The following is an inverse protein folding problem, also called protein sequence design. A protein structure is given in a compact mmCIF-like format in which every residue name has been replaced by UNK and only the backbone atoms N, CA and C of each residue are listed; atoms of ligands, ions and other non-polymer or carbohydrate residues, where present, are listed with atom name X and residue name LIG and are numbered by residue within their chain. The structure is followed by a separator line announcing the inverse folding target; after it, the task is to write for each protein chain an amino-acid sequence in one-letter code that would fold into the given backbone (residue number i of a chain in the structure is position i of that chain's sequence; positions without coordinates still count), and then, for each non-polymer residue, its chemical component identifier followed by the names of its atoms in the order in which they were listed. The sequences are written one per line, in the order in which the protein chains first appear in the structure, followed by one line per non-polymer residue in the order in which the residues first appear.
data_IF_605839107649
#
_entry.id   IF_605839107649
#
_cell.length_a   1.000
_cell.length_b   1.000
_cell.length_c   1.000
_cell.angle_alpha   90.00
_cell.angle_beta   90.00
_cell.angle_gamma   90.00
#
_symmetry.space_group_name_H-M   'P 1'
#
loop_
_entity.id
_entity.type
_entity.pdbx_description
1 polymer ?
#
# COMPACT_ATOMS: atom_id res chain seq x y z
N UNK A 1 -26.95 -43.42 -8.16
CA UNK A 1 -25.76 -43.56 -8.49
C UNK A 1 -24.82 -43.07 -7.50
N UNK A 2 -24.18 -44.28 -6.57
CA UNK A 2 -23.37 -43.72 -5.19
C UNK A 2 -21.81 -42.98 -6.31
N UNK A 3 -21.67 -41.70 -5.50
CA UNK A 3 -20.65 -40.58 -5.78
C UNK A 3 -19.34 -41.56 -5.77
N UNK A 4 -19.39 -42.46 -5.39
CA UNK A 4 -18.19 -42.83 -4.39
C UNK A 4 -17.12 -43.33 -5.90
N UNK A 5 -16.67 -42.96 -6.93
CA UNK A 5 -16.67 -43.59 -8.02
C UNK A 5 -15.08 -42.30 -8.90
N UNK A 6 -15.29 -41.17 -8.37
CA UNK A 6 -14.21 -40.53 -9.10
C UNK A 6 -12.95 -40.50 -8.44
N UNK A 7 -11.59 -41.15 -9.56
CA UNK A 7 -10.56 -40.79 -9.20
C UNK A 7 -10.10 -39.32 -8.10
N UNK A 8 -9.01 -40.05 -7.45
CA UNK A 8 -8.55 -38.49 -6.47
C UNK A 8 -8.12 -37.38 -7.68
N UNK A 9 -7.70 -37.41 -8.71
CA UNK A 9 -7.12 -36.76 -9.50
C UNK A 9 -7.98 -35.87 -10.23
N UNK A 10 -9.36 -36.98 -10.78
CA UNK A 10 -10.60 -35.86 -11.08
C UNK A 10 -11.07 -34.96 -10.22
N UNK A 11 -11.26 -35.12 -8.56
CA UNK A 11 -11.96 -34.63 -7.80
C UNK A 11 -10.64 -33.15 -7.52
N UNK A 12 -9.47 -33.37 -7.95
CA UNK A 12 -8.44 -32.30 -7.15
C UNK A 12 -9.08 -31.44 -8.94
N UNK A 13 -9.10 -31.73 -9.67
CA UNK A 13 -9.40 -31.18 -11.19
C UNK A 13 -10.67 -30.27 -10.86
N UNK A 14 -11.55 -30.78 -10.58
CA UNK A 14 -13.05 -30.30 -10.59
C UNK A 14 -12.82 -29.18 -9.38
N UNK A 15 -11.91 -29.31 -8.10
CA UNK A 15 -12.07 -28.58 -7.28
C UNK A 15 -11.03 -27.05 -7.64
N UNK A 16 -10.05 -27.30 -8.54
CA UNK A 16 -8.79 -26.55 -9.37
C UNK A 16 -10.07 -25.64 -9.88
N UNK A 17 -10.66 -25.83 -10.69
CA UNK A 17 -11.75 -25.21 -11.66
C UNK A 17 -12.00 -24.42 -10.67
N UNK A 18 -12.91 -25.00 -9.65
CA UNK A 18 -13.55 -24.01 -8.63
C UNK A 18 -13.10 -23.13 -7.47
N UNK A 19 -12.05 -22.88 -7.95
CA UNK A 19 -11.04 -21.99 -6.52
C UNK A 19 -11.17 -20.80 -6.37
N UNK A 20 -11.97 -20.13 -7.20
CA UNK A 20 -13.10 -18.95 -7.33
C UNK A 20 -14.40 -19.11 -7.16
N UNK A 21 -14.96 -19.89 -7.15
CA UNK A 21 -16.53 -19.78 -6.76
C UNK A 21 -15.72 -20.73 -4.74
N UNK A 22 -15.84 -20.32 -4.14
CA UNK A 22 -16.28 -20.23 -2.40
C UNK A 22 -17.41 -20.69 -2.31
N UNK A 23 -18.46 -20.66 -3.10
CA UNK A 23 -19.75 -21.32 -2.14
C UNK A 23 -19.59 -22.81 -2.56
N UNK A 24 -19.48 -22.78 -4.21
CA UNK A 24 -19.21 -24.25 -4.58
C UNK A 24 -18.13 -25.29 -4.10
N UNK A 25 -16.88 -24.52 -3.75
CA UNK A 25 -16.29 -25.52 -2.74
C UNK A 25 -16.81 -25.85 -1.37
N UNK A 26 -18.03 -25.04 -0.66
CA UNK A 26 -18.13 -25.19 0.32
C UNK A 26 -18.88 -26.43 0.36
N UNK A 27 -19.78 -26.42 -0.91
CA UNK A 27 -20.83 -27.49 -1.39
C UNK A 27 -20.01 -29.02 -2.07
N UNK A 28 -19.27 -28.62 -2.76
CA UNK A 28 -18.34 -30.10 -2.80
C UNK A 28 -17.87 -30.94 -1.27
N UNK A 29 -17.73 -29.64 -0.38
CA UNK A 29 -17.76 -30.72 0.96
C UNK A 29 -19.01 -31.27 2.05
N UNK A 30 -19.80 -31.43 1.49
CA UNK A 30 -21.11 -32.01 1.49
C UNK A 30 -21.61 -33.20 0.61
N UNK A 31 -20.98 -33.31 -0.33
CA UNK A 31 -20.88 -34.21 -1.50
C UNK A 31 -20.48 -35.72 -0.78
N UNK A 32 -19.35 -35.90 -0.10
CA UNK A 32 -18.64 -37.16 -0.02
C UNK A 32 -17.40 -36.25 1.35
N UNK A 33 -16.88 -37.51 2.21
CA UNK A 33 -15.70 -37.58 2.99
C UNK A 33 -13.96 -37.62 2.30
N UNK A 34 -14.27 -37.68 1.01
CA UNK A 34 -12.65 -37.57 0.32
C UNK A 34 -12.92 -35.99 -0.32
N UNK A 35 -14.47 -35.30 -0.97
CA UNK A 35 -14.51 -33.95 -1.27
C UNK A 35 -14.41 -33.19 -0.20
N UNK A 36 -14.82 -33.50 0.98
CA UNK A 36 -14.52 -33.26 2.09
C UNK A 36 -13.31 -32.87 2.83
N UNK A 37 -11.70 -33.47 2.55
CA UNK A 37 -10.64 -33.77 2.61
C UNK A 37 -10.06 -32.30 2.04
N UNK A 38 -10.55 -32.85 0.54
CA UNK A 38 -9.87 -31.87 -0.52
C UNK A 38 -10.32 -30.85 -0.62
N UNK A 39 -11.41 -30.51 -0.57
CA UNK A 39 -12.03 -28.92 -0.67
C UNK A 39 -11.87 -28.44 0.68
N UNK A 40 -12.03 -29.14 1.60
CA UNK A 40 -11.51 -27.88 3.23
C UNK A 40 -10.31 -26.89 3.03
N UNK A 41 -9.33 -27.35 2.54
CA UNK A 41 -8.44 -26.70 2.77
C UNK A 41 -8.52 -25.24 1.60
N UNK A 42 -9.12 -25.92 0.13
CA UNK A 42 -9.50 -25.01 -0.56
C UNK A 42 -10.48 -23.53 -0.11
N UNK A 43 -11.75 -23.99 0.34
CA UNK A 43 -12.71 -23.42 0.83
C UNK A 43 -12.21 -22.20 1.84
N UNK A 44 -11.23 -22.66 2.66
CA UNK A 44 -10.86 -22.26 4.15
C UNK A 44 -10.15 -21.52 4.05
N UNK A 45 -9.45 -21.75 3.30
CA UNK A 45 -7.96 -20.92 2.83
C UNK A 45 -8.16 -19.28 3.18
N UNK A 46 -8.93 -18.73 2.33
CA UNK A 46 -9.34 -17.24 2.52
C UNK A 46 -10.78 -17.25 3.59
N UNK A 47 -9.95 -16.47 4.74
CA UNK A 47 -11.38 -16.28 5.86
C UNK A 47 -11.66 -14.42 5.34
N UNK A 48 -12.88 -14.13 5.08
CA UNK A 48 -13.35 -13.03 5.24
C UNK A 48 -13.74 -12.36 6.34
N UNK A 49 -13.61 -11.16 7.33
CA UNK A 49 -13.84 -11.02 8.04
C UNK A 49 -14.67 -9.63 7.94
N UNK A 50 -15.75 -8.82 8.79
CA UNK A 50 -16.48 -7.68 8.02
C UNK A 50 -16.81 -7.42 9.62
N UNK A 51 -16.88 -6.06 9.79
CA UNK A 51 -17.85 -4.92 10.56
C UNK A 51 -19.69 -5.64 10.63
N UNK A 52 -20.41 -6.51 10.10
CA UNK A 52 -21.31 -6.37 10.07
C UNK A 52 -21.71 -7.16 11.51
N UNK A 53 -22.69 -7.15 11.75
CA UNK A 53 -23.68 -7.36 13.31
C UNK A 53 -23.24 -8.33 13.46
N UNK A 54 -23.24 -9.52 14.29
CA UNK A 54 -22.91 -10.59 14.74
C UNK A 54 -21.20 -10.62 14.13
N UNK A 55 -21.04 -10.52 13.37
CA UNK A 55 -19.52 -11.29 12.61
C UNK A 55 -18.80 -11.57 13.67
N UNK A 56 -18.13 -10.38 14.67
CA UNK A 56 -17.43 -10.29 15.99
C UNK A 56 -17.43 -11.48 17.12
N UNK A 57 -18.85 -11.61 17.36
CA UNK A 57 -19.59 -12.55 18.08
C UNK A 57 -19.33 -13.86 17.95
N UNK A 58 -19.50 -14.09 16.04
CA UNK A 58 -19.36 -15.63 15.38
C UNK A 58 -17.71 -15.91 15.52
N UNK A 59 -17.15 -14.79 15.14
CA UNK A 59 -15.74 -15.15 15.67
C UNK A 59 -15.41 -15.43 16.61
N UNK A 60 -15.64 -14.80 17.11
CA UNK A 60 -15.10 -15.81 18.66
C UNK A 60 -15.53 -16.26 19.54
N UNK A 61 -16.57 -16.92 18.66
CA UNK A 61 -17.32 -18.16 19.05
C UNK A 61 -16.46 -19.24 18.42
N UNK A 62 -15.90 -19.06 17.66
CA UNK A 62 -15.12 -20.31 17.20
C UNK A 62 -14.36 -20.78 18.14
N UNK A 63 -14.14 -21.98 18.52
CA UNK A 63 -13.41 -22.83 19.47
C UNK A 63 -11.64 -22.36 19.06
N UNK A 64 -10.64 -22.42 20.33
CA UNK A 64 -9.53 -21.78 20.03
C UNK A 64 -8.22 -23.55 19.43
N UNK A 65 -9.05 -24.36 19.07
CA UNK A 65 -8.85 -25.89 18.90
C UNK A 65 -9.64 -26.34 17.94
N UNK A 66 -10.23 -25.33 17.01
CA UNK A 66 -10.73 -25.45 15.88
C UNK A 66 -9.79 -26.10 14.46
N UNK A 67 -9.67 -27.23 14.30
CA UNK A 67 -9.55 -27.65 13.29
C UNK A 67 -9.45 -26.25 11.63
N UNK A 68 -10.06 -25.54 11.42
CA UNK A 68 -10.56 -24.50 10.17
C UNK A 68 -9.33 -24.31 10.33
N UNK A 69 -8.31 -23.71 11.43
CA UNK A 69 -6.97 -22.58 11.55
C UNK A 69 -5.89 -23.34 10.73
N UNK A 70 -5.95 -24.33 10.87
CA UNK A 70 -4.90 -24.54 10.20
C UNK A 70 -4.62 -24.72 8.82
N UNK A 71 -5.75 -24.58 8.34
CA UNK A 71 -6.31 -24.18 7.28
C UNK A 71 -5.72 -22.66 6.49
N UNK A 72 -6.64 -22.05 7.48
CA UNK A 72 -6.88 -20.45 6.86
C UNK A 72 -5.42 -19.66 6.17
N UNK A 73 -4.95 -19.49 6.03
CA UNK A 73 -4.01 -18.29 5.15
C UNK A 73 -3.82 -17.20 4.48
N UNK A 74 -4.97 -16.61 4.60
CA UNK A 74 -5.64 -15.02 4.50
C UNK A 74 -6.35 -14.87 5.17
N UNK A 75 -6.36 -13.63 5.81
CA UNK A 75 -7.36 -13.09 6.40
C UNK A 75 -7.82 -11.67 5.26
N UNK A 76 -8.93 -11.42 5.16
CA UNK A 76 -9.07 -10.62 4.63
C UNK A 76 -10.36 -9.91 5.17
N UNK A 77 -10.12 -8.51 6.49
CA UNK A 77 -10.61 -7.77 7.35
C UNK A 77 -11.50 -6.56 6.17
N UNK A 78 -12.91 -6.32 6.15
CA UNK A 78 -13.53 -5.37 5.65
C UNK A 78 -14.08 -4.47 6.85
N UNK A 79 -14.03 -3.11 6.79
CA UNK A 79 -13.83 -1.80 7.78
C UNK A 79 -15.69 -1.60 6.64
N UNK A 80 -16.56 -1.33 7.23
CA UNK A 80 -17.78 -1.29 6.26
C UNK A 80 -18.53 0.18 6.11
N UNK A 81 -18.65 0.28 5.05
CA UNK A 81 -18.62 2.16 4.62
C UNK A 81 -20.35 2.37 5.26
N UNK A 82 -20.14 3.62 6.00
CA UNK A 82 -21.44 3.82 6.90
C UNK A 82 -22.44 4.43 5.86
N UNK A 83 -22.43 4.87 4.98
CA UNK A 83 -23.23 5.70 3.90
C UNK A 83 -24.55 4.97 3.26
N UNK A 84 -24.64 3.96 2.86
CA UNK A 84 -25.45 2.87 2.01
C UNK A 84 -26.31 2.14 2.17
N UNK A 85 -25.99 1.25 2.70
CA UNK A 85 -26.40 0.32 3.10
C UNK A 85 -27.67 -0.15 4.79
N UNK A 86 -27.46 0.53 4.66
CA UNK A 86 -28.29 0.46 5.91
C UNK A 86 -28.10 -0.63 7.51
N UNK A 87 -26.71 -1.26 7.04
CA UNK A 87 -26.43 -2.09 7.59
C UNK A 87 -25.88 -2.21 9.07
N UNK A 88 -26.07 -2.79 10.20
CA UNK A 88 -25.64 -2.54 11.51
C UNK A 88 -24.35 -3.04 11.74
N UNK A 89 -23.49 -2.19 12.34
CA UNK A 89 -22.35 -2.60 12.68
C UNK A 89 -22.02 -2.98 14.07
N UNK A 90 -21.00 -4.05 14.28
CA UNK A 90 -20.52 -4.38 15.29
C UNK A 90 -19.68 -3.11 15.96
N UNK A 91 -19.77 -2.72 17.45
CA UNK A 91 -19.34 -1.76 17.68
C UNK A 91 -17.65 -2.06 17.76
N UNK A 92 -16.67 -0.80 18.21
CA UNK A 92 -15.03 -0.77 17.55
C UNK A 92 -14.59 -1.90 18.39
N UNK A 93 -15.05 -1.93 20.16
CA UNK A 93 -14.33 -2.67 20.73
C UNK A 93 -14.56 -3.66 20.05
N UNK A 94 -15.83 -4.55 19.88
CA UNK A 94 -16.03 -5.86 19.85
C UNK A 94 -15.27 -6.12 17.97
N UNK A 95 -15.08 -5.42 16.94
CA UNK A 95 -14.58 -5.38 15.71
C UNK A 95 -13.00 -5.79 16.30
N UNK A 96 -12.14 -5.10 17.15
CA UNK A 96 -11.13 -4.74 16.96
C UNK A 96 -10.40 -5.95 18.15
N UNK A 97 -11.21 -6.80 19.06
CA UNK A 97 -10.97 -7.81 19.30
C UNK A 97 -11.19 -9.41 19.38
N UNK A 98 -11.45 -9.27 17.70
CA UNK A 98 -11.24 -10.36 16.65
C UNK A 98 -9.85 -10.36 16.34
N UNK A 99 -8.99 -9.58 16.21
CA UNK A 99 -7.78 -9.43 15.75
C UNK A 99 -6.79 -10.22 17.20
N UNK A 100 -7.45 -10.38 18.51
CA UNK A 100 -6.64 -10.65 19.04
C UNK A 100 -6.22 -12.09 18.96
N UNK A 101 -7.20 -12.83 17.99
CA UNK A 101 -7.46 -14.60 17.72
C UNK A 101 -6.65 -14.62 16.75
N UNK A 102 -5.76 -13.31 16.35
CA UNK A 102 -5.14 -13.89 15.14
C UNK A 102 -3.50 -15.28 15.00
N UNK A 103 -3.29 -14.96 16.38
CA UNK A 103 -2.76 -15.95 16.57
C UNK A 103 -3.13 -17.77 16.93
N UNK A 104 -3.99 -17.66 16.55
CA UNK A 104 -4.48 -19.06 16.65
C UNK A 104 -4.23 -19.46 15.41
N UNK A 105 -3.83 -18.88 13.97
CA UNK A 105 -3.97 -19.76 12.46
C UNK A 105 -2.46 -19.52 12.44
N UNK A 106 -2.34 -20.70 12.61
CA UNK A 106 -0.37 -21.16 12.41
C UNK A 106 0.02 -21.32 10.55
N UNK A 107 -0.61 -21.03 9.97
CA UNK A 107 -1.19 -21.17 8.54
C UNK A 107 -0.97 -19.55 8.42
N UNK A 108 -1.49 -18.84 8.66
CA UNK A 108 -1.52 -17.72 8.19
C UNK A 108 -0.34 -16.42 7.56
N UNK A 109 -0.41 -15.92 6.57
CA UNK A 109 0.97 -15.66 6.22
C UNK A 109 0.33 -14.22 4.74
N UNK A 110 -0.89 -13.64 4.84
CA UNK A 110 -1.50 -12.96 4.16
C UNK A 110 -2.58 -12.50 4.64
N UNK A 111 -2.56 -11.12 5.30
CA UNK A 111 -3.74 -9.68 6.45
C UNK A 111 -4.10 -8.83 5.03
N UNK A 112 -5.13 -8.82 4.92
CA UNK A 112 -5.09 -7.62 3.82
C UNK A 112 -6.64 -6.91 4.67
N UNK A 113 -6.52 -5.64 5.36
CA UNK A 113 -7.07 -4.57 6.12
C UNK A 113 -7.75 -3.61 4.69
N UNK A 114 -8.93 -3.45 4.73
CA UNK A 114 -9.96 -2.89 3.89
C UNK A 114 -10.65 -1.57 4.82
N UNK A 115 -9.64 -0.65 4.60
CA UNK A 115 -10.20 0.59 5.22
C UNK A 115 -11.71 1.38 4.33
N UNK A 116 -12.15 2.27 4.49
CA UNK A 116 -13.17 3.20 3.62
C UNK A 116 -12.13 3.62 3.03
N UNK A 117 -12.48 4.65 1.65
CA UNK A 117 -11.41 5.11 0.71
C UNK A 117 -12.10 6.71 0.93
N UNK A 118 -13.00 6.84 1.59
CA UNK A 118 -13.31 8.09 1.83
C UNK A 118 -14.06 8.73 3.17
N UNK A 119 -13.22 9.61 3.86
CA UNK A 119 -13.43 10.02 5.40
C UNK A 119 -13.00 11.81 5.62
N UNK A 120 -13.95 11.86 6.43
CA UNK A 120 -13.81 13.72 7.02
C UNK A 120 -13.27 13.32 8.34
N UNK A 121 -12.16 13.83 8.57
CA UNK A 121 -11.64 13.68 9.72
C UNK A 121 -12.08 15.01 10.50
N UNK A 122 -11.96 16.32 10.35
CA UNK A 122 -12.00 17.96 10.55
C UNK A 122 -13.14 17.80 10.73
N UNK A 123 -14.70 17.26 10.68
CA UNK A 123 -15.71 17.29 11.07
C UNK A 123 -15.80 16.55 12.60
N UNK A 124 -15.37 15.61 12.84
CA UNK A 124 -15.08 15.38 14.31
C UNK A 124 -14.75 16.42 15.06
N UNK A 125 -13.32 16.69 14.55
CA UNK A 125 -12.68 18.39 15.58
C UNK A 125 -13.86 19.40 16.12
N UNK A 126 -14.40 19.21 14.81
CA UNK A 126 -15.76 20.53 14.83
C UNK A 126 -16.77 20.34 16.22
N UNK A 127 -17.09 19.20 15.97
CA UNK A 127 -18.09 18.69 17.13
C UNK A 127 -17.46 18.39 18.21
N UNK A 128 -16.15 18.13 18.62
CA UNK A 128 -15.53 18.28 19.84
C UNK A 128 -14.79 16.85 20.18
N UNK A 129 -14.99 16.04 19.28
CA UNK A 129 -14.34 14.38 19.44
C UNK A 129 -12.93 14.37 19.19
N UNK A 130 -12.12 14.10 19.30
CA UNK A 130 -10.98 14.14 19.23
C UNK A 130 -10.49 13.37 17.85
N UNK A 131 -11.17 11.95 17.76
CA UNK A 131 -10.51 11.23 16.21
C UNK A 131 -12.10 11.15 15.95
N UNK A 132 -12.15 10.44 14.46
CA UNK A 132 -13.16 9.46 13.86
C UNK A 132 -13.14 8.46 13.84
N UNK A 133 -14.16 7.69 14.17
CA UNK A 133 -14.85 6.12 14.54
C UNK A 133 -13.67 5.11 13.76
N UNK A 134 -12.74 5.88 12.43
CA UNK A 134 -12.33 5.03 11.23
C UNK A 134 -11.00 5.24 11.94
N UNK A 135 -10.15 6.10 12.11
CA UNK A 135 -9.06 6.26 12.65
C UNK A 135 -8.53 5.66 14.33
N UNK A 136 -10.16 5.58 15.02
CA UNK A 136 -9.94 4.75 16.39
C UNK A 136 -9.48 3.39 16.01
N UNK A 137 -10.92 2.98 15.18
CA UNK A 137 -10.30 1.54 14.57
C UNK A 137 -8.96 0.98 14.46
N UNK A 138 -8.60 2.13 13.06
CA UNK A 138 -7.20 1.83 12.47
C UNK A 138 -6.21 1.71 13.75
N UNK A 139 -5.88 2.38 14.94
CA UNK A 139 -4.59 2.73 15.73
C UNK A 139 -5.21 1.29 16.62
N UNK A 140 -7.04 1.10 17.19
CA UNK A 140 -6.74 -0.31 17.83
C UNK A 140 -6.47 -1.32 17.15
N UNK A 141 -6.70 -1.80 16.13
CA UNK A 141 -6.25 -2.88 15.05
C UNK A 141 -4.92 -3.06 15.26
N UNK A 142 -3.95 -1.70 14.87
CA UNK A 142 -3.10 -1.75 15.14
C UNK A 142 -2.13 -2.17 16.46
N UNK A 143 -2.91 -1.48 17.78
CA UNK A 143 -2.46 -1.45 18.52
C UNK A 143 -2.62 -2.70 19.57
N UNK A 144 -3.86 -3.47 18.74
CA UNK A 144 -3.73 -5.03 19.13
C UNK A 144 -2.77 -5.57 18.37
N UNK A 145 -2.69 -5.89 17.56
CA UNK A 145 -1.82 -6.55 16.93
C UNK A 145 -0.75 -6.32 17.13
N UNK A 146 0.20 -4.91 17.92
CA UNK A 146 1.24 -4.99 18.60
C UNK A 146 1.31 -5.41 19.56
N UNK A 147 -0.13 -6.20 20.71
CA UNK A 147 0.10 -6.43 21.84
C UNK A 147 -0.10 -8.41 21.39
N UNK A 148 0.22 -9.18 20.65
CA UNK A 148 0.38 -9.96 19.68
C UNK A 148 1.79 -11.01 20.30
N UNK A 149 1.56 -11.10 21.16
CA UNK A 149 2.89 -12.42 21.60
C UNK A 149 2.70 -13.49 20.20
N UNK A 150 3.59 -13.81 19.23
CA UNK A 150 3.50 -14.52 18.27
C UNK A 150 4.52 -15.51 18.88
N UNK A 151 3.91 -16.30 19.26
CA UNK A 151 5.12 -17.96 19.53
C UNK A 151 5.70 -18.28 18.09
N UNK A 152 6.60 -18.79 17.88
CA UNK A 152 7.69 -19.19 16.72
C UNK A 152 7.08 -19.73 15.85
N UNK A 153 5.51 -20.03 15.80
CA UNK A 153 5.02 -20.66 14.59
C UNK A 153 3.98 -19.43 13.33
N UNK A 154 4.14 -17.83 13.90
CA UNK A 154 3.58 -17.34 13.31
C UNK A 154 4.08 -16.40 12.28
N UNK A 155 4.19 -16.54 11.20
CA UNK A 155 4.85 -15.82 10.37
C UNK A 155 4.29 -15.03 8.93
N UNK A 156 3.89 -13.44 9.14
CA UNK A 156 3.43 -12.89 8.18
C UNK A 156 4.21 -12.72 7.13
N UNK A 157 3.85 -13.15 5.45
CA UNK A 157 5.02 -12.46 5.02
C UNK A 157 4.18 -11.74 4.02
N UNK A 158 2.72 -11.25 3.95
CA UNK A 158 2.27 -10.20 3.23
C UNK A 158 1.32 -9.60 3.93
N UNK A 159 1.51 -8.31 4.03
CA UNK A 159 0.18 -7.40 4.81
C UNK A 159 0.50 -5.76 3.79
N UNK A 160 -1.14 -5.90 3.08
CA UNK A 160 -2.06 -4.93 2.66
C UNK A 160 -3.18 -4.20 3.61
N UNK A 161 -2.78 -2.81 3.52
CA UNK A 161 -3.60 -1.86 3.99
C UNK A 161 -3.98 -0.89 3.04
N UNK A 162 -5.11 -0.74 2.89
CA UNK A 162 -6.06 -0.29 1.97
C UNK A 162 -7.12 0.93 2.68
N UNK A 163 -7.00 2.25 2.32
CA UNK A 163 -7.30 3.23 3.13
C UNK A 163 -6.70 3.74 4.35
N UNK A 164 -5.56 3.63 4.49
CA UNK A 164 -5.07 4.25 5.92
C UNK A 164 -4.82 5.60 5.56
N UNK A 165 -5.25 6.08 7.13
CA UNK A 165 -5.39 7.59 7.03
C UNK A 165 -3.81 7.86 7.07
N UNK A 166 -3.08 8.56 6.36
CA UNK A 166 -1.76 9.62 6.46
C UNK A 166 -1.99 10.48 7.63
N UNK A 167 -2.22 10.53 8.96
CA UNK A 167 -2.25 10.63 9.58
C UNK A 167 -1.00 10.29 11.10
N UNK A 168 -0.67 11.17 12.34
CA UNK A 168 -0.23 10.51 13.35
C UNK A 168 -0.89 9.58 13.94
N UNK A 169 -0.64 8.53 14.15
CA UNK A 169 -1.11 7.22 14.91
C UNK A 169 -0.43 7.41 16.78
N UNK A 170 -1.04 8.60 17.33
CA UNK A 170 -0.52 8.65 18.54
C UNK A 170 -0.86 7.06 19.96
N UNK A 171 0.56 6.57 20.06
CA UNK A 171 0.29 5.75 21.16
C UNK A 171 0.97 4.46 20.11
N UNK A 172 0.34 4.70 19.01
CA UNK A 172 1.74 3.32 18.41
C UNK A 172 2.64 2.99 18.43
N UNK A 173 3.09 2.26 19.24
CA UNK A 173 4.50 1.68 19.60
C UNK A 173 4.82 0.82 18.15
N UNK A 174 5.29 1.23 17.64
CA UNK A 174 5.73 0.82 15.99
C UNK A 174 6.59 -0.73 16.44
N UNK A 175 7.51 0.10 17.46
CA UNK A 175 8.33 -1.34 18.19
C UNK A 175 7.93 -2.54 18.05
N UNK A 176 6.72 -2.34 19.18
CA UNK A 176 6.15 -4.00 19.36
C UNK A 176 5.81 -4.47 18.37
N UNK A 177 5.15 -3.54 16.79
CA UNK A 177 4.97 -4.76 15.62
C UNK A 177 6.04 -5.39 15.16
N UNK A 178 7.65 -4.78 15.71
CA UNK A 178 8.69 -5.91 14.81
C UNK A 178 8.06 -7.15 14.73
N UNK A 179 7.39 -8.23 15.88
CA UNK A 179 7.69 -9.64 15.23
C UNK A 179 6.36 -9.46 14.19
N UNK A 180 5.47 -8.54 13.93
CA UNK A 180 4.80 -9.10 13.01
C UNK A 180 5.77 -8.52 11.67
N UNK A 181 6.00 -7.30 11.47
CA UNK A 181 6.94 -6.74 10.48
C UNK A 181 8.22 -6.90 10.33
N UNK A 182 9.29 -8.18 10.60
CA UNK A 182 10.25 -8.58 10.52
C UNK A 182 10.31 -9.47 9.38
N UNK A 183 9.42 -10.25 9.38
CA UNK A 183 9.44 -11.69 8.22
C UNK A 183 8.63 -11.22 7.18
N UNK A 184 8.00 -9.88 6.71
CA UNK A 184 7.49 -8.96 5.81
C UNK A 184 8.03 -9.57 4.67
N UNK A 185 7.72 -9.99 4.05
CA UNK A 185 8.14 -9.72 2.17
C UNK A 185 7.67 -9.04 1.22
N UNK A 186 6.54 -8.57 1.45
CA UNK A 186 5.20 -7.99 0.41
C UNK A 186 4.74 -6.83 1.44
N UNK A 187 4.46 -5.60 1.25
CA UNK A 187 3.81 -4.68 2.07
C UNK A 187 3.24 -3.53 0.80
N UNK A 188 1.90 -3.72 1.23
CA UNK A 188 1.15 -2.73 0.45
C UNK A 188 0.27 -1.75 1.18
N UNK A 189 0.17 -0.41 0.61
CA UNK A 189 0.03 0.79 1.62
C UNK A 189 -0.60 1.37 0.94
N UNK A 190 -1.98 1.49 0.84
CA UNK A 190 -2.61 2.60 0.19
C UNK A 190 -2.83 3.47 1.10
N UNK A 191 -2.89 4.83 0.90
CA UNK A 191 -2.94 5.93 1.95
C UNK A 191 -4.50 6.48 1.43
N UNK A 192 -4.98 7.21 2.34
CA UNK A 192 -5.97 8.10 2.55
C UNK A 192 -5.59 9.52 3.08
N UNK A 193 -5.20 10.61 2.31
CA UNK A 193 -5.30 11.88 3.09
C UNK A 193 -6.86 12.65 3.14
N UNK A 194 -6.72 13.37 4.24
CA UNK A 194 -8.06 13.93 4.98
C UNK A 194 -8.32 14.43 3.70
N UNK A 195 -9.47 15.02 3.52
CA UNK A 195 -9.82 15.60 2.07
C UNK A 195 -10.71 17.17 2.84
N UNK A 196 -10.53 17.15 3.83
CA UNK A 196 -11.22 18.36 4.86
C UNK A 196 -10.68 19.76 4.26
N UNK A 197 -11.39 20.78 3.67
CA UNK A 197 -11.04 21.58 3.34
C UNK A 197 -9.97 22.77 3.73
N UNK A 198 -9.72 22.43 4.92
CA UNK A 198 -8.25 22.60 5.81
C UNK A 198 -7.04 22.04 5.21
N UNK A 199 -6.91 21.20 4.76
CA UNK A 199 -5.83 19.98 4.54
C UNK A 199 -4.81 20.97 4.09
N UNK A 200 -3.60 21.02 5.24
CA UNK A 200 -2.48 21.52 4.80
C UNK A 200 -1.38 20.16 4.77
N UNK A 201 -0.87 20.17 3.51
CA UNK A 201 0.08 19.21 2.94
C UNK A 201 1.17 19.74 3.70
N UNK A 202 1.60 20.79 4.22
CA UNK A 202 2.57 21.24 5.27
C UNK A 202 1.97 21.03 7.05
N UNK A 203 1.14 20.58 6.82
CA UNK A 203 1.04 20.35 8.25
C UNK A 203 1.89 19.48 9.24
N UNK A 204 2.04 19.96 10.69
CA UNK A 204 2.75 18.98 11.16
C UNK A 204 2.44 17.20 11.05
N UNK A 205 1.05 16.90 11.49
CA UNK A 205 0.83 15.87 11.17
C UNK A 205 0.78 15.19 10.35
N UNK A 206 0.50 15.54 9.11
CA UNK A 206 1.00 14.81 7.70
C UNK A 206 2.35 14.70 7.19
N UNK A 207 2.93 15.66 8.03
CA UNK A 207 4.45 15.20 8.07
C UNK A 207 5.00 14.36 8.77
N UNK A 208 4.69 14.14 9.93
CA UNK A 208 5.42 13.53 11.38
C UNK A 208 4.37 11.71 10.84
N UNK A 209 3.79 11.81 10.18
CA UNK A 209 3.16 10.25 9.63
C UNK A 209 4.24 9.76 8.52
N UNK A 210 4.27 10.61 7.70
CA UNK A 210 5.88 9.92 6.60
C UNK A 210 6.79 10.26 7.43
N UNK A 211 7.18 11.09 7.88
CA UNK A 211 8.81 11.39 8.70
C UNK A 211 9.20 10.09 10.11
N UNK A 212 8.00 10.08 10.78
CA UNK A 212 7.91 8.85 11.86
C UNK A 212 7.17 7.44 11.59
N UNK A 213 6.05 7.34 11.20
CA UNK A 213 5.35 6.50 11.34
C UNK A 213 5.64 5.36 10.26
N UNK A 214 5.40 5.90 8.78
CA UNK A 214 5.80 5.20 8.11
C UNK A 214 7.74 4.63 7.66
N UNK A 215 8.49 5.47 8.19
CA UNK A 215 9.80 5.01 7.89
C UNK A 215 9.99 4.70 9.31
N UNK A 216 9.00 4.56 10.33
CA UNK A 216 9.48 3.19 11.63
C UNK A 216 8.97 2.27 11.35
N UNK A 217 7.79 2.05 11.03
CA UNK A 217 7.38 0.78 9.99
C UNK A 217 8.22 0.09 8.99
N UNK A 218 8.33 1.08 7.88
CA UNK A 218 9.58 0.15 6.63
C UNK A 218 11.32 0.09 7.34
N UNK A 219 11.37 0.55 8.43
CA UNK A 219 12.73 0.10 9.08
C UNK A 219 12.71 -1.58 9.73
N UNK A 220 11.64 -1.90 10.01
CA UNK A 220 11.27 -3.00 10.61
C UNK A 220 11.25 -3.76 9.66
N UNK A 221 10.78 -3.90 8.36
CA UNK A 221 10.66 -4.91 7.26
C UNK A 221 12.18 -4.58 6.77
N UNK A 222 12.95 -5.25 7.28
CA UNK A 222 14.20 -6.14 6.51
C UNK A 222 13.97 -6.74 5.47
N UNK A 223 13.48 -7.81 5.44
CA UNK A 223 13.00 -8.71 4.53
C UNK A 223 12.39 -8.68 3.31
N UNK A 224 11.82 -7.33 3.01
CA UNK A 224 10.91 -6.83 2.42
C UNK A 224 11.77 -6.72 0.93
N UNK A 225 11.03 -7.58 -0.13
CA UNK A 225 10.96 -7.80 -1.46
C UNK A 225 10.21 -7.08 -2.54
N UNK A 226 8.98 -6.68 -2.05
CA UNK A 226 8.19 -6.15 -2.61
C UNK A 226 7.45 -4.97 -1.96
N UNK A 227 7.91 -3.20 -2.27
CA UNK A 227 7.29 -2.16 -1.20
C UNK A 227 5.50 -1.58 -2.45
N UNK A 228 4.64 -1.42 -1.99
CA UNK A 228 3.60 -1.00 -2.93
C UNK A 228 2.99 0.09 -1.70
N UNK A 229 3.55 1.54 -2.40
CA UNK A 229 2.72 2.67 -1.49
C UNK A 229 1.93 3.47 -2.52
N UNK A 230 0.56 3.68 -2.31
CA UNK A 230 -0.65 4.58 -3.44
C UNK A 230 -0.74 5.39 -2.24
N UNK A 231 -0.86 6.55 -2.79
CA UNK A 231 -1.44 8.01 -2.10
C UNK A 231 -2.88 8.30 -2.62
N UNK A 232 -3.34 8.91 -2.39
CA UNK A 232 -4.94 9.27 -2.98
C UNK A 232 -4.60 10.54 -4.13
N UNK A 233 -4.11 11.39 -2.70
CA UNK A 233 -3.40 12.80 -3.40
C UNK A 233 -2.39 12.96 -4.05
N UNK A 234 -1.50 13.92 -4.36
CA UNK A 234 -0.57 13.72 -4.87
C UNK A 234 0.52 14.72 -3.64
N UNK A 235 0.87 13.23 -3.11
CA UNK A 235 2.36 13.35 -2.05
C UNK A 235 3.49 13.46 -2.14
N UNK A 236 4.17 14.36 -1.50
CA UNK A 236 5.36 14.19 -1.21
C UNK A 236 6.32 13.40 -0.73
N UNK A 237 5.65 13.14 1.08
CA UNK A 237 6.43 11.39 1.30
C UNK A 237 7.48 11.46 2.05
N UNK A 238 8.82 11.53 1.01
CA UNK A 238 10.28 11.46 1.51
C UNK A 238 11.27 12.96 1.44
N UNK A 239 10.60 13.48 2.72
CA UNK A 239 11.21 14.70 2.54
C UNK A 239 11.93 14.62 3.52
N UNK A 240 12.38 13.89 4.36
CA UNK A 240 13.11 13.98 5.83
C UNK A 240 14.21 12.81 5.94
N UNK A 241 15.14 13.27 6.84
CA UNK A 241 16.23 12.64 6.69
C UNK A 241 16.31 11.39 7.09
N UNK A 242 15.23 11.09 8.19
CA UNK A 242 15.10 9.72 8.19
C UNK A 242 14.77 8.69 7.17
N UNK A 243 14.43 9.12 5.98
CA UNK A 243 14.69 8.56 4.74
C UNK A 243 15.62 7.91 4.10
N UNK A 244 16.30 8.79 4.51
CA UNK A 244 17.63 8.79 4.36
C UNK A 244 18.88 7.53 4.70
N UNK A 245 18.11 7.42 6.19
CA UNK A 245 18.80 6.28 6.95
C UNK A 245 17.94 4.44 6.65
N UNK A 246 16.77 4.94 5.90
CA UNK A 246 16.32 3.60 5.82
C UNK A 246 16.88 2.69 4.51
N UNK A 247 17.20 1.62 4.81
CA UNK A 247 17.81 0.91 3.94
C UNK A 247 16.97 -0.58 3.83
N UNK A 248 16.46 -1.10 2.50
CA UNK A 248 15.70 -2.11 2.61
C UNK A 248 16.30 -3.02 1.43
N UNK A 249 17.60 -4.02 2.02
CA UNK A 249 18.11 -4.49 1.14
C UNK A 249 18.01 -5.76 0.20
N UNK A 250 16.96 -6.23 0.00
CA UNK A 250 16.37 -7.42 -0.48
C UNK A 250 14.90 -6.40 -1.67
N UNK A 251 14.97 -5.17 -1.68
CA UNK A 251 13.84 -5.02 -2.05
C UNK A 251 14.17 -5.03 -3.47
N UNK A 252 12.95 -5.60 -4.62
CA UNK A 252 13.29 -6.12 -5.65
C UNK A 252 12.12 -5.33 -6.44
N UNK A 253 10.85 -4.53 -6.18
CA UNK A 253 9.84 -4.72 -6.58
C UNK A 253 9.60 -3.16 -5.63
N UNK A 254 9.03 -2.07 -6.62
CA UNK A 254 8.80 -0.71 -6.28
C UNK A 254 7.94 -0.37 -6.78
N UNK A 255 6.65 -0.42 -6.25
CA UNK A 255 5.62 0.84 -7.05
C UNK A 255 4.80 2.08 -5.84
N UNK A 256 5.02 3.13 -6.50
CA UNK A 256 4.63 4.37 -6.42
C UNK A 256 3.75 4.84 -6.99
N UNK A 257 2.32 5.26 -6.28
CA UNK A 257 1.43 6.09 -7.08
C UNK A 257 1.28 7.65 -6.62
N UNK A 258 0.41 8.64 -7.66
CA UNK A 258 0.63 9.79 -6.77
C UNK A 258 1.69 10.57 -5.66
N UNK A 259 2.80 10.05 -6.08
CA UNK A 259 4.15 10.71 -5.43
C UNK A 259 4.63 12.06 -6.49
N UNK A 260 5.49 13.06 -5.51
CA UNK A 260 5.58 14.48 -5.85
C UNK A 260 7.28 14.15 -5.47
N UNK A 261 8.15 14.10 -7.28
CA UNK A 261 9.52 14.21 -6.89
C UNK A 261 9.72 15.90 -6.94
N UNK A 262 10.41 16.00 -5.92
CA UNK A 262 10.57 17.45 -5.33
C UNK A 262 12.14 17.68 -5.78
N UNK A 263 12.52 19.09 -5.97
CA UNK A 263 13.56 20.23 -6.26
C UNK A 263 13.79 20.35 -4.71
N UNK A 264 15.21 18.84 -4.23
CA UNK A 264 15.39 19.44 -2.91
C UNK A 264 16.29 20.70 -2.88
N UNK A 265 16.58 21.05 -4.01
CA UNK A 265 17.93 22.04 -3.90
C UNK A 265 17.17 23.35 -3.95
N UNK A 266 16.33 23.48 -4.00
CA UNK A 266 15.42 24.82 -3.26
C UNK A 266 15.02 24.92 -2.30
N UNK A 267 14.39 23.75 -1.70
CA UNK A 267 13.93 23.47 -0.17
C UNK A 267 15.34 23.33 0.39
N UNK A 268 16.58 23.31 -0.01
CA UNK A 268 17.73 23.58 0.84
C UNK A 268 18.45 24.78 1.69
N UNK A 269 17.88 25.63 0.56
CA UNK A 269 18.55 27.16 0.79
C UNK A 269 17.65 27.96 1.87
N UNK A 270 16.50 27.40 2.12
CA UNK A 270 15.20 27.69 3.23
C UNK A 270 15.44 27.02 4.44
N UNK A 271 15.26 25.33 4.36
CA UNK A 271 15.08 24.57 5.18
C UNK A 271 16.78 23.94 5.15
N UNK A 272 17.43 23.68 5.92
CA UNK A 272 19.01 22.69 6.61
C UNK A 272 18.58 21.16 6.56
N UNK A 273 17.69 20.51 5.09
CA UNK A 273 17.21 19.83 5.11
C UNK A 273 18.03 18.63 4.61
N UNK A 274 18.87 17.93 4.33
CA UNK A 274 19.54 16.77 3.56
C UNK A 274 18.91 15.81 2.56
N UNK A 275 18.00 15.69 2.90
CA UNK A 275 17.32 15.02 2.69
C UNK A 275 17.47 14.20 0.98
N UNK A 276 17.39 12.97 0.68
CA UNK A 276 17.59 12.56 -0.99
C UNK A 276 16.18 12.88 -1.75
N UNK A 277 15.10 12.73 -0.82
CA UNK A 277 14.11 12.44 -1.85
C UNK A 277 13.71 11.13 -2.40
N UNK A 278 12.19 11.18 -3.00
CA UNK A 278 11.95 9.86 -3.79
C UNK A 278 13.21 9.07 -4.54
N UNK A 279 13.65 9.88 -5.70
CA UNK A 279 14.58 9.70 -6.53
C UNK A 279 15.80 9.17 -5.67
N UNK A 280 16.65 9.44 -4.75
CA UNK A 280 17.44 9.20 -3.86
C UNK A 280 17.39 7.76 -3.30
N UNK A 281 16.24 7.72 -2.92
CA UNK A 281 15.49 6.79 -2.09
C UNK A 281 15.46 5.02 -2.84
N UNK A 282 15.39 5.84 -4.34
CA UNK A 282 15.12 4.42 -4.85
C UNK A 282 16.86 4.04 -5.84
N UNK A 283 17.64 5.27 -6.11
CA UNK A 283 18.76 5.19 -6.47
C UNK A 283 19.71 4.42 -5.41
N UNK A 284 19.54 4.76 -4.10
CA UNK A 284 20.45 3.88 -3.04
C UNK A 284 19.97 2.15 -3.33
N UNK A 285 18.98 1.90 -3.81
CA UNK A 285 18.18 0.76 -3.72
C UNK A 285 18.39 0.07 -5.24
N UNK A 286 19.15 0.77 -6.03
CA UNK A 286 19.45 0.37 -7.63
C UNK A 286 20.62 -0.88 -7.68
N UNK A 287 20.59 -1.24 -6.59
CA UNK A 287 21.82 -2.50 -6.60
C UNK A 287 20.65 -4.00 -6.60
N UNK A 288 19.29 -3.77 -5.90
CA UNK A 288 18.27 -5.04 -5.75
C UNK A 288 16.87 -4.89 -6.69
N UNK A 289 16.45 -3.56 -7.06
CA UNK A 289 15.30 -3.07 -7.57
C UNK A 289 15.74 -3.40 -9.36
N UNK A 290 14.43 -4.43 -9.16
CA UNK A 290 14.77 -5.12 -10.80
C UNK A 290 12.94 -4.44 -11.48
N UNK A 291 11.92 -4.23 -10.77
CA UNK A 291 10.97 -3.78 -11.19
C UNK A 291 10.74 -2.77 -10.56
N UNK A 292 10.13 -1.60 -11.42
CA UNK A 292 9.96 -0.40 -10.78
C UNK A 292 8.09 0.10 -11.63
N UNK A 293 7.46 0.73 -10.69
CA UNK A 293 6.04 1.10 -11.16
C UNK A 293 5.81 2.45 -10.73
N UNK A 294 6.03 3.41 -11.40
CA UNK A 294 5.87 5.09 -11.39
C UNK A 294 4.85 5.47 -11.80
N UNK A 295 3.46 5.08 -11.95
CA UNK A 295 2.15 5.38 -12.68
C UNK A 295 1.81 6.51 -11.99
N UNK A 296 1.25 7.66 -12.36
CA UNK A 296 0.76 8.95 -12.13
C UNK A 296 1.97 9.31 -11.34
N UNK A 297 2.88 9.32 -11.36
CA UNK A 297 3.89 10.18 -10.53
C UNK A 297 4.46 11.68 -11.03
N UNK A 298 5.13 12.77 -10.42
CA UNK A 298 4.70 13.84 -10.87
C UNK A 298 6.32 14.08 -10.78
N UNK A 299 6.68 15.62 -11.00
CA UNK A 299 8.01 16.35 -10.83
C UNK A 299 7.54 17.92 -10.29
N UNK A 300 7.76 18.00 -9.14
CA UNK A 300 7.69 19.38 -9.03
C UNK A 300 8.35 20.54 -9.81
N UNK A 301 7.54 21.66 -10.65
CA UNK A 301 8.14 22.54 -10.84
C UNK A 301 7.79 23.63 -9.84
N UNK A 302 9.02 24.66 -9.38
CA UNK A 302 8.63 26.07 -8.88
C UNK A 302 9.04 26.71 -10.32
N UNK A 303 7.95 27.92 -9.71
CA UNK A 303 8.26 28.91 -10.99
C UNK A 303 9.50 30.10 -11.23
N UNK A 304 10.35 29.89 -9.99
CA UNK A 304 11.58 30.77 -9.71
C UNK A 304 12.89 29.60 -10.31
N UNK A 305 12.58 28.41 -10.63
CA UNK A 305 13.39 27.49 -11.65
C UNK A 305 13.93 27.65 -12.84
N UNK A 306 14.72 28.49 -12.93
CA UNK A 306 15.32 29.02 -14.24
C UNK A 306 15.61 27.51 -14.85
N UNK A 307 16.15 26.35 -14.61
CA UNK A 307 16.25 25.26 -14.92
C UNK A 307 15.63 24.53 -14.36
N UNK A 308 13.57 24.02 -14.87
CA UNK A 308 13.30 23.10 -13.90
C UNK A 308 13.62 21.27 -13.90
N UNK A 309 13.26 21.39 -12.95
CA UNK A 309 13.76 19.28 -12.64
C UNK A 309 12.66 18.96 -13.83
N UNK A 310 13.46 17.80 -14.29
CA UNK A 310 12.51 17.05 -15.26
C UNK A 310 12.63 15.69 -15.79
N UNK A 311 11.18 15.06 -15.96
CA UNK A 311 11.54 13.47 -15.84
C UNK A 311 12.74 13.21 -16.58
N UNK A 312 12.95 13.50 -17.69
CA UNK A 312 14.37 13.53 -18.39
C UNK A 312 15.24 12.69 -17.68
N UNK A 313 15.25 13.88 -16.47
CA UNK A 313 16.99 14.26 -15.86
C UNK A 313 16.75 12.88 -14.64
N UNK A 314 15.50 12.59 -14.53
CA UNK A 314 15.22 11.48 -13.42
C UNK A 314 15.91 9.70 -13.88
N UNK A 315 14.90 10.06 -15.05
CA UNK A 315 15.13 8.82 -16.08
C UNK A 315 16.35 8.53 -16.49
N UNK A 316 17.40 9.68 -16.78
CA UNK A 316 18.85 9.66 -16.94
C UNK A 316 19.39 8.90 -16.25
N UNK A 317 19.07 9.14 -14.91
CA UNK A 317 19.62 8.95 -13.19
C UNK A 317 18.49 7.42 -13.16
N UNK A 318 18.11 7.27 -13.36
CA UNK A 318 18.27 5.38 -13.45
C UNK A 318 18.86 4.69 -14.61
N UNK A 319 18.44 5.15 -15.34
CA UNK A 319 19.37 4.45 -16.48
C UNK A 319 20.90 3.97 -15.76
N UNK A 320 21.09 5.14 -14.54
CA UNK A 320 22.80 4.76 -14.39
C UNK A 320 22.42 4.24 -13.25
N UNK A 321 21.67 4.44 -12.17
CA UNK A 321 21.99 3.72 -10.90
C UNK A 321 21.04 2.53 -10.29
N UNK A 322 19.89 2.53 -11.58
CA UNK A 322 18.91 1.20 -11.21
C UNK A 322 19.62 0.20 -12.19
N UNK A 323 20.86 -0.18 -11.78
CA UNK A 323 21.66 -1.13 -12.26
C UNK A 323 20.89 -2.73 -12.79
N UNK A 324 20.13 -2.90 -11.76
CA UNK A 324 19.53 -4.30 -12.01
C UNK A 324 18.01 -4.29 -12.52
N UNK A 325 17.71 -3.00 -12.98
CA UNK A 325 16.08 -2.87 -13.36
C UNK A 325 15.99 -3.61 -14.83
N UNK A 326 15.16 -4.24 -14.77
CA UNK A 326 14.34 -5.29 -15.27
C UNK A 326 12.91 -5.13 -16.37
N UNK A 327 12.26 -4.06 -15.63
CA UNK A 327 10.87 -3.78 -15.45
C UNK A 327 10.80 -2.42 -15.48
N UNK A 328 10.23 -1.44 -15.92
CA UNK A 328 9.94 -0.17 -15.94
C UNK A 328 8.54 0.57 -16.51
N UNK A 329 7.71 0.54 -16.07
CA UNK A 329 6.36 1.45 -15.99
C UNK A 329 5.94 2.41 -15.94
N UNK A 330 5.30 3.49 -16.63
CA UNK A 330 5.22 4.85 -15.99
C UNK A 330 4.20 5.27 -17.10
N UNK A 331 3.13 5.78 -16.75
CA UNK A 331 1.90 5.92 -16.95
C UNK A 331 0.81 7.05 -16.25
N UNK A 332 0.29 8.07 -16.91
CA UNK A 332 0.42 8.48 -17.96
C UNK A 332 1.87 9.18 -18.33
N UNK A 333 2.30 8.73 -19.95
CA UNK A 333 3.93 9.78 -20.07
C UNK A 333 3.78 11.47 -19.90
N UNK A 334 4.51 12.07 -19.83
CA UNK A 334 4.07 13.08 -19.40
C UNK A 334 4.50 14.18 -20.59
N UNK A 335 3.76 15.26 -20.20
CA UNK A 335 3.04 16.28 -21.63
C UNK A 335 1.78 16.90 -21.19
N UNK A 336 1.55 17.65 -22.25
CA UNK A 336 -0.01 18.51 -22.35
C UNK A 336 -1.04 17.21 -22.45
N UNK A 337 -2.15 17.33 -21.31
CA UNK A 337 -3.49 16.46 -21.68
C UNK A 337 -4.17 17.14 -22.31
N UNK A 338 -5.07 16.84 -23.22
CA UNK A 338 -6.15 17.55 -24.41
C UNK A 338 -6.36 19.28 -24.24
N UNK A 339 -6.62 19.90 -25.11
CA UNK A 339 -6.89 20.90 -24.94
C UNK A 339 -8.08 21.78 -24.25
N UNK A 340 -7.90 22.08 -23.23
CA UNK A 340 -9.22 22.47 -22.27
C UNK A 340 -8.95 23.94 -22.05
N UNK A 341 -10.43 24.54 -22.68
CA UNK A 341 -10.73 25.83 -23.05
C UNK A 341 -10.02 26.89 -22.18
N UNK A 342 -9.54 26.36 -21.19
CA UNK A 342 -9.61 27.50 -19.62
C UNK A 342 -7.99 27.50 -19.34
N UNK A 343 -7.68 26.56 -18.94
CA UNK A 343 -5.86 25.85 -18.32
C UNK A 343 -5.51 24.53 -18.85
N UNK A 344 -4.29 24.89 -19.89
CA UNK A 344 -3.58 23.64 -20.12
C UNK A 344 -3.19 22.75 -18.93
N UNK A 345 -3.44 21.33 -18.66
CA UNK A 345 -2.61 20.44 -17.63
C UNK A 345 -1.80 19.62 -18.43
N UNK A 346 -0.51 19.27 -17.68
CA UNK A 346 0.73 18.62 -17.97
C UNK A 346 0.99 17.51 -17.05
N UNK A 347 0.35 16.29 -18.02
CA UNK A 347 0.65 15.05 -17.02
C UNK A 347 2.37 15.23 -16.62
N UNK A 348 2.49 14.53 -15.32
CA UNK A 348 3.56 14.58 -15.03
C UNK A 348 4.46 15.59 -14.22
N UNK A 349 4.04 16.72 -14.33
CA UNK A 349 4.16 18.03 -13.34
C UNK A 349 2.81 18.52 -12.37
N UNK A 350 3.55 19.18 -11.71
CA UNK A 350 2.88 19.82 -10.79
C UNK A 350 3.57 21.15 -10.36
N UNK A 351 2.85 21.82 -9.47
CA UNK A 351 3.24 23.30 -8.88
C UNK A 351 2.82 22.60 -7.34
N UNK A 352 3.31 23.68 -6.57
CA UNK A 352 2.86 23.34 -5.32
C UNK A 352 2.23 24.78 -5.19
N UNK A 353 0.84 25.18 -5.00
CA UNK A 353 -0.27 26.26 -4.30
C UNK A 353 -0.71 25.82 -3.08
N UNK A 354 -0.28 26.95 -2.23
CA UNK A 354 -0.31 27.08 -0.92
C UNK A 354 -2.08 26.36 -0.67
N UNK A 355 -2.88 27.13 -0.94
CA UNK A 355 -4.30 26.58 -0.59
C UNK A 355 -4.92 25.61 -1.54
N UNK A 356 -4.22 25.04 -2.67
CA UNK A 356 -4.60 24.00 -3.43
C UNK A 356 -3.99 22.66 -3.42
N UNK A 357 -2.59 22.93 -2.95
CA UNK A 357 -1.65 21.62 -2.87
C UNK A 357 -1.14 21.60 -4.24
N UNK A 358 -0.95 20.28 -4.47
CA UNK A 358 -0.33 20.55 -6.37
C UNK A 358 -0.90 19.84 -7.16
N UNK A 359 -1.06 20.97 -7.85
CA UNK A 359 -2.15 21.58 -9.24
C UNK A 359 -1.21 20.99 -10.07
N UNK A 360 -1.68 20.98 -11.36
CA UNK A 360 -0.95 20.62 -12.82
C UNK A 360 -1.42 21.31 -13.77
N UNK A 361 -1.29 22.75 -13.02
CA UNK A 361 -2.17 23.72 -14.19
C UNK A 361 -0.70 24.80 -14.45
N UNK A 362 -0.17 24.97 -15.69
CA UNK A 362 0.80 25.78 -16.64
C UNK A 362 -0.06 26.42 -17.70
N UNK A 363 0.60 27.61 -17.18
CA UNK A 363 0.10 28.99 -18.45
C UNK A 363 0.97 28.66 -19.78
N UNK A 364 2.35 27.70 -19.83
CA UNK A 364 3.29 27.06 -21.09
C UNK A 364 3.38 25.88 -20.73
N UNK A 365 4.29 25.32 -21.51
CA UNK A 365 5.01 23.43 -21.41
C UNK A 365 5.92 23.79 -20.35
N UNK A 366 5.92 23.47 -18.80
CA UNK A 366 7.19 24.11 -17.93
C UNK A 366 8.41 23.22 -18.60
N UNK A 367 8.50 22.25 -18.86
CA UNK A 367 9.50 21.78 -19.94
C UNK A 367 9.81 21.30 -20.71
N UNK A 368 10.60 20.65 -22.25
CA UNK A 368 10.71 19.94 -23.44
C UNK A 368 9.92 18.19 -23.12
N UNK A 369 9.01 18.53 -23.73
CA UNK A 369 8.23 17.21 -23.12
C UNK A 369 8.71 16.02 -24.25
N UNK A 370 9.91 16.85 -25.58
CA UNK A 370 10.70 15.92 -26.50
C UNK A 370 11.34 14.80 -25.86
N UNK A 371 12.68 15.90 -24.93
CA UNK A 371 13.54 15.29 -24.40
C UNK A 371 12.74 14.78 -23.21
N UNK A 372 11.76 14.70 -22.44
CA UNK A 372 11.34 13.62 -21.64
C UNK A 372 11.11 11.98 -22.69
N UNK A 373 10.20 12.43 -23.79
CA UNK A 373 9.63 11.17 -24.59
C UNK A 373 11.73 10.35 -24.90
N UNK A 374 12.00 11.03 -25.39
CA UNK A 374 13.25 10.10 -26.09
C UNK A 374 14.21 9.72 -24.56
N UNK A 375 14.37 10.45 -23.27
CA UNK A 375 14.94 9.86 -22.41
C UNK A 375 14.42 8.53 -21.95
N UNK A 376 12.81 8.68 -21.78
CA UNK A 376 12.10 7.45 -21.65
C UNK A 376 12.48 6.21 -22.49
N UNK A 377 12.64 6.74 -23.72
CA UNK A 377 13.03 5.29 -24.86
C UNK A 377 14.34 5.06 -24.56
N UNK A 378 15.14 5.63 -23.82
CA UNK A 378 16.73 5.51 -23.70
C UNK A 378 16.65 4.84 -22.75
N UNK A 379 15.76 4.85 -21.27
CA UNK A 379 15.58 3.78 -20.61
C UNK A 379 15.08 2.52 -20.80
N UNK A 380 14.23 2.69 -21.64
CA UNK A 380 13.78 1.19 -22.11
C UNK A 380 14.53 0.46 -22.67
N UNK A 381 15.39 1.08 -24.14
CA UNK A 381 16.61 0.16 -24.22
C UNK A 381 17.35 -0.35 -23.22
N UNK A 382 18.21 0.60 -22.80
CA UNK A 382 18.94 0.29 -21.94
C UNK A 382 18.02 -1.03 -20.85
N UNK A 383 17.35 -1.31 -20.48
CA UNK A 383 16.90 -2.73 -19.88
C UNK A 383 16.54 -3.42 -20.40
N UNK A 384 15.94 -3.33 -21.93
CA UNK A 384 15.96 -4.59 -22.66
C UNK A 384 17.36 -5.30 -23.00
N UNK A 385 18.39 -3.98 -23.17
CA UNK A 385 19.54 -4.43 -23.51
C UNK A 385 20.18 -5.31 -22.64
N UNK A 386 19.86 -5.33 -20.85
CA UNK A 386 20.47 -5.89 -19.86
C UNK A 386 19.70 -7.18 -19.97
N UNK A 387 18.03 -7.48 -20.15
CA UNK A 387 17.67 -8.58 -20.44
C UNK A 387 18.07 -9.50 -21.70
N UNK A 388 18.18 -8.49 -22.43
CA UNK A 388 19.14 -9.89 -23.57
C UNK A 388 20.39 -10.50 -23.03
N UNK A 389 21.05 -9.77 -22.24
CA UNK A 389 22.74 -10.41 -21.88
C UNK A 389 22.46 -11.57 -20.78
N UNK A 390 21.50 -11.68 -20.17
CA UNK A 390 21.27 -13.16 -19.65
C UNK A 390 20.53 -13.93 -20.23
N UNK A 391 20.70 -14.52 -21.27
CA UNK A 391 20.00 -15.99 -21.78
C UNK A 391 21.53 -16.14 -22.32
#
# INVERSE_FOLDING_TARGET
MSVTLFPTELKSAILDYLLEDKSQLLHCRLISKDFEILATPCALRTLNISRKKGCSAAFSSLPSDSSIFIHVKEINFRALEKKHDGLEADCIEETFSMFAHLANFPSLHTLRLYFPSEYEEGMYELYGEDMSPVRILQIQIFKTLAGLTFDRSFSLSELEIHGLLALPNEGLHISRLRSLLEPLSSLHISLVTNDGEDFEMAGEDYTAFWDVDLTQLLAMTRNLTKLTVISNTNSVGFFNKNWDTLDLPKLEYLRLKNFVFTNIAYYQQRFPWSGGGVEEFMLRHGRTIKDVDLSSCWVEIHDEDLHPRSWAMIWKNFEKGLTRLESFKFEPMPGRIRPSDFWPRFNGYVAFVIESGYVNFFDEDPVDVALDGAAFESLQRTIEGRNGLQV
#
